data_IF_398543402501
#
_entry.id   IF_398543402501
#
_cell.length_a   1.000
_cell.length_b   1.000
_cell.length_c   1.000
_cell.angle_alpha   90.00
_cell.angle_beta   90.00
_cell.angle_gamma   90.00
#
_symmetry.space_group_name_H-M   'P 1'
#
loop_
_entity.id
_entity.type
_entity.pdbx_description
1 polymer ?
#
# COMPACT_ATOMS: atom_id res chain seq x y z
N UNK A 1 12.23 22.55 -1.89
CA UNK A 1 12.45 21.08 -1.78
C UNK A 1 11.00 20.94 -1.01
N UNK A 2 10.89 21.50 0.52
CA UNK A 2 10.08 21.28 1.59
C UNK A 2 8.51 21.70 0.84
N UNK A 3 8.84 22.88 0.69
CA UNK A 3 7.49 23.96 -0.07
C UNK A 3 6.97 23.26 -1.04
N UNK A 4 8.19 23.04 -2.05
CA UNK A 4 7.86 22.24 -3.41
C UNK A 4 7.02 21.25 -3.24
N UNK A 5 7.11 20.33 -1.73
CA UNK A 5 6.88 19.17 -1.77
C UNK A 5 4.99 19.14 -1.19
N UNK A 6 4.84 20.02 -0.35
CA UNK A 6 3.64 20.33 0.26
C UNK A 6 2.83 20.83 -0.68
N UNK A 7 3.58 21.80 -1.66
CA UNK A 7 2.08 22.92 -2.69
C UNK A 7 2.21 20.72 -3.75
N UNK A 8 2.77 20.62 -4.42
CA UNK A 8 2.81 19.38 -5.13
C UNK A 8 1.49 18.60 -4.58
N UNK A 9 1.75 17.98 -3.29
CA UNK A 9 0.65 17.37 -3.03
C UNK A 9 -0.69 17.93 -2.68
N UNK A 10 -0.57 19.34 -1.95
CA UNK A 10 -2.34 19.84 -2.01
C UNK A 10 -2.78 20.17 -3.45
N UNK A 11 -1.84 20.86 -4.10
CA UNK A 11 -2.89 20.80 -5.37
C UNK A 11 -2.95 19.90 -6.62
N UNK A 12 -2.50 18.43 -6.23
CA UNK A 12 -2.24 17.62 -7.09
C UNK A 12 -3.21 16.28 -6.79
N UNK A 13 -3.00 15.79 -5.15
CA UNK A 13 -3.22 14.83 -4.16
C UNK A 13 -4.01 14.88 -3.60
N UNK A 14 -4.20 16.52 -2.91
CA UNK A 14 -5.44 16.12 -1.98
C UNK A 14 -6.50 16.30 -2.47
N UNK A 15 -7.93 15.66 -1.77
CA UNK A 15 -9.21 15.81 -2.36
C UNK A 15 -9.18 14.93 -3.88
N UNK A 16 -8.45 14.69 -4.42
CA UNK A 16 -8.64 14.09 -5.70
C UNK A 16 -8.97 12.25 -5.26
N UNK A 17 -9.75 12.05 -6.16
CA UNK A 17 -10.01 10.30 -5.92
C UNK A 17 -9.35 9.71 -7.24
N UNK A 18 -8.57 8.56 -7.01
CA UNK A 18 -8.18 7.60 -7.94
C UNK A 18 -8.88 6.40 -8.40
N UNK A 19 -9.02 5.93 -8.87
CA UNK A 19 -9.18 4.50 -9.24
C UNK A 19 -7.74 3.33 -9.54
N UNK A 20 -8.14 2.43 -9.22
CA UNK A 20 -7.18 1.23 -9.72
C UNK A 20 -8.32 0.37 -10.44
N UNK A 21 -7.64 0.20 -11.22
CA UNK A 21 -8.66 -0.97 -12.92
C UNK A 21 -8.14 -2.19 -12.15
N UNK A 22 -9.36 -3.28 -12.46
CA UNK A 22 -9.35 -4.97 -11.90
C UNK A 22 -7.51 -5.20 -12.29
N UNK A 23 -6.62 -5.83 -11.29
CA UNK A 23 -5.98 -6.79 -11.32
C UNK A 23 -5.68 -8.13 -10.72
N UNK A 24 -5.19 -8.93 -11.46
CA UNK A 24 -5.37 -10.39 -11.08
C UNK A 24 -4.26 -10.70 -10.85
N UNK A 25 -4.20 -11.77 -9.98
CA UNK A 25 -2.30 -12.12 -9.24
C UNK A 25 -2.69 -13.46 -8.95
N UNK A 26 -1.52 -14.01 -8.65
CA UNK A 26 -1.86 -15.74 -8.24
C UNK A 26 -0.51 -15.45 -6.83
N UNK A 27 -1.22 -16.35 -5.77
CA UNK A 27 -0.36 -16.66 -5.07
C UNK A 27 -0.09 -17.91 -4.76
N UNK A 28 0.44 -18.78 -3.95
CA UNK A 28 0.73 -20.02 -2.93
C UNK A 28 1.00 -20.90 -4.46
N UNK A 29 2.16 -20.78 -5.36
CA UNK A 29 2.30 -21.69 -6.44
C UNK A 29 1.03 -21.71 -7.46
N UNK A 30 0.21 -21.12 -7.43
CA UNK A 30 -0.95 -21.05 -8.63
C UNK A 30 -1.68 -21.60 -7.82
N UNK A 31 -1.98 -21.54 -6.38
CA UNK A 31 -3.41 -22.53 -5.76
C UNK A 31 -4.31 -21.33 -5.58
N UNK A 32 -3.80 -20.01 -5.58
CA UNK A 32 -4.89 -18.77 -5.38
C UNK A 32 -4.70 -17.98 -6.23
N UNK A 33 -5.56 -17.40 -6.24
CA UNK A 33 -5.64 -16.49 -7.69
C UNK A 33 -6.96 -15.05 -6.67
N UNK A 34 -6.00 -13.76 -6.28
CA UNK A 34 -6.47 -12.94 -5.60
C UNK A 34 -6.93 -11.91 -7.35
N UNK A 35 -8.05 -11.16 -7.00
CA UNK A 35 -9.13 -10.16 -7.59
C UNK A 35 -9.24 -8.75 -7.32
N UNK A 36 -8.14 -7.88 -7.39
CA UNK A 36 -8.25 -6.47 -6.78
C UNK A 36 -8.62 -5.54 -7.62
N UNK A 37 -9.49 -4.50 -7.37
CA UNK A 37 -9.46 -2.51 -7.51
C UNK A 37 -10.13 -2.35 -6.49
N UNK A 38 -9.52 -0.53 -6.33
CA UNK A 38 -9.85 0.04 -5.71
C UNK A 38 -10.26 1.43 -6.15
N UNK A 39 -11.03 2.62 -4.87
CA UNK A 39 -11.05 3.66 -5.09
C UNK A 39 -10.12 4.22 -4.19
N UNK A 40 -9.62 5.15 -4.28
CA UNK A 40 -8.28 6.08 -3.70
C UNK A 40 -8.70 7.34 -3.56
N UNK A 41 -8.48 8.05 -2.46
CA UNK A 41 -8.56 9.42 -1.86
C UNK A 41 -8.16 9.69 -0.45
N UNK A 42 -7.26 10.97 -0.77
CA UNK A 42 -6.11 11.37 -0.25
C UNK A 42 -6.50 12.77 0.72
N UNK A 43 -6.45 13.20 2.01
CA UNK A 43 -7.73 13.72 2.69
C UNK A 43 -6.91 14.25 3.93
N UNK A 44 -7.69 14.90 4.39
CA UNK A 44 -7.24 15.39 6.26
C UNK A 44 -5.79 15.81 6.01
N UNK A 45 -5.39 17.22 5.10
CA UNK A 45 -4.04 17.66 5.10
C UNK A 45 -3.83 18.67 6.18
N UNK A 46 -3.10 17.98 7.06
CA UNK A 46 -2.79 18.89 8.01
C UNK A 46 -0.86 19.25 7.96
N UNK A 47 -0.69 20.78 7.69
CA UNK A 47 1.21 21.07 8.20
C UNK A 47 1.08 21.31 9.66
N UNK A 48 2.42 20.51 10.25
CA UNK A 48 3.53 20.75 11.35
C UNK A 48 4.38 21.76 11.03
N UNK A 49 4.97 22.13 12.21
CA UNK A 49 5.96 22.89 12.07
C UNK A 49 7.39 22.44 11.50
N UNK A 50 7.47 20.91 11.68
CA UNK A 50 8.38 20.12 10.88
C UNK A 50 8.06 19.43 9.87
N UNK A 51 6.93 19.44 8.82
CA UNK A 51 6.39 18.36 8.31
C UNK A 51 5.16 18.49 7.98
N UNK A 52 4.03 17.32 7.83
CA UNK A 52 2.85 17.07 7.78
C UNK A 52 2.31 15.67 7.68
N UNK A 53 1.01 15.74 7.66
CA UNK A 53 0.49 14.75 7.87
C UNK A 53 -1.03 14.55 6.60
N UNK A 54 -1.67 13.17 6.59
CA UNK A 54 -2.18 13.09 5.67
C UNK A 54 -3.37 11.84 5.88
N UNK A 55 -3.99 11.46 5.22
CA UNK A 55 -4.64 9.89 5.38
C UNK A 55 -4.97 9.71 3.54
N UNK A 56 -4.86 8.55 3.45
CA UNK A 56 -5.13 7.66 2.49
C UNK A 56 -6.67 6.95 2.80
N UNK A 57 -7.54 6.57 2.26
CA UNK A 57 -8.62 5.86 2.34
C UNK A 57 -8.83 5.25 1.13
N UNK A 58 -8.89 3.40 1.81
CA UNK A 58 -9.11 3.24 0.35
C UNK A 58 -10.60 2.34 0.35
N UNK A 59 -11.13 2.18 -0.50
CA UNK A 59 -12.21 1.62 -0.79
C UNK A 59 -12.24 0.09 -1.68
N UNK A 60 -11.66 -0.97 -1.05
CA UNK A 60 -11.00 -2.02 -1.89
C UNK A 60 -12.12 -2.78 -2.42
N UNK A 61 -11.84 -3.41 -3.52
CA UNK A 61 -12.68 -4.82 -3.74
C UNK A 61 -11.53 -5.76 -3.97
N UNK A 62 -11.41 -6.30 -2.74
CA UNK A 62 -10.50 -7.57 -2.79
C UNK A 62 -10.93 -9.38 -3.13
N UNK A 63 -11.17 -10.21 -3.63
CA UNK A 63 -11.41 -11.68 -3.78
C UNK A 63 -10.20 -12.58 -3.85
N UNK A 64 -10.44 -13.30 -3.09
CA UNK A 64 -8.75 -14.25 -3.11
C UNK A 64 -10.10 -15.58 -3.52
N UNK A 65 -9.50 -16.21 -4.59
CA UNK A 65 -10.06 -17.48 -4.74
C UNK A 65 -9.36 -18.90 -4.62
N UNK A 66 -9.55 -19.72 -4.01
CA UNK A 66 -9.17 -21.72 -4.41
C UNK A 66 -8.89 -21.35 -5.95
N UNK A 67 -7.92 -22.13 -6.66
CA UNK A 67 -7.89 -22.95 -7.76
C UNK A 67 -8.28 -24.18 -8.00
N UNK A 68 -8.97 -24.89 -8.71
CA UNK A 68 -8.85 -26.65 -8.88
C UNK A 68 -7.54 -26.65 -9.80
N UNK A 69 -7.63 -27.92 -9.91
CA UNK A 69 -6.97 -28.48 -10.84
C UNK A 69 -6.44 -28.38 -11.95
N UNK A 70 -7.24 -27.57 -12.53
CA UNK A 70 -7.71 -26.86 -13.87
C UNK A 70 -7.05 -25.21 -13.89
N UNK A 71 -6.66 -25.16 -12.88
CA UNK A 71 -6.68 -23.45 -12.59
C UNK A 71 -7.85 -22.70 -12.46
N UNK A 72 -8.97 -23.29 -12.50
CA UNK A 72 -9.99 -22.24 -12.51
C UNK A 72 -10.89 -21.72 -11.34
N UNK A 73 -11.27 -20.97 -10.81
CA UNK A 73 -11.79 -20.58 -9.76
C UNK A 73 -12.94 -21.55 -9.07
N UNK A 74 -12.85 -21.74 -7.51
CA UNK A 74 -13.93 -22.36 -7.29
C UNK A 74 -14.60 -21.72 -5.73
N UNK A 75 -14.52 -22.00 -4.98
CA UNK A 75 -14.44 -20.64 -3.33
C UNK A 75 -13.82 -19.69 -3.12
N UNK A 76 -14.61 -18.93 -2.72
CA UNK A 76 -13.82 -17.73 -2.08
C UNK A 76 -13.29 -18.14 -0.79
N UNK A 77 -11.67 -18.25 -0.72
CA UNK A 77 -10.83 -18.63 0.24
C UNK A 77 -10.57 -17.10 1.34
N UNK A 78 -10.47 -16.16 0.51
CA UNK A 78 -10.65 -14.80 1.36
C UNK A 78 -11.15 -13.54 0.67
N UNK A 79 -12.11 -12.68 1.91
CA UNK A 79 -13.05 -11.54 1.12
C UNK A 79 -12.36 -10.34 1.98
N UNK A 80 -11.12 -10.03 1.26
CA UNK A 80 -10.55 -8.46 1.43
C UNK A 80 -11.38 -7.04 1.26
N UNK A 81 -12.96 -6.88 0.69
CA UNK A 81 -13.84 -5.91 0.73
C UNK A 81 -13.76 -5.14 1.59
N UNK A 82 -14.30 -3.80 1.74
CA UNK A 82 -13.86 -3.30 2.53
C UNK A 82 -13.20 -1.80 2.19
N UNK A 83 -13.40 -0.96 3.39
CA UNK A 83 -12.94 0.79 3.67
C UNK A 83 -11.84 0.34 4.55
N UNK A 84 -10.48 1.15 4.06
CA UNK A 84 -9.53 1.30 5.17
C UNK A 84 -9.37 2.83 4.69
N UNK A 85 -8.39 2.98 6.22
CA UNK A 85 -7.96 4.35 6.75
C UNK A 85 -6.77 4.32 6.76
N UNK A 86 -5.66 4.77 6.37
CA UNK A 86 -3.80 5.01 6.63
C UNK A 86 -3.71 6.65 6.78
N UNK A 87 -2.90 6.53 7.59
CA UNK A 87 -2.49 7.67 7.34
C UNK A 87 -0.87 7.63 7.54
N UNK A 88 -0.81 8.84 6.76
CA UNK A 88 0.84 8.82 6.68
C UNK A 88 1.24 10.01 7.37
N UNK A 89 2.43 10.20 8.14
CA UNK A 89 3.01 11.35 9.06
C UNK A 89 4.14 11.54 8.57
N UNK A 90 4.70 12.84 8.31
CA UNK A 90 6.30 12.88 7.44
C UNK A 90 6.82 14.04 8.10
N UNK A 91 7.86 14.12 8.34
CA UNK A 91 8.67 15.46 9.01
C UNK A 91 10.57 15.28 8.76
N UNK A 92 10.61 16.62 7.89
CA UNK A 92 12.26 16.84 8.12
C UNK A 92 12.95 16.35 8.85
N UNK A 93 14.25 16.08 8.62
CA UNK A 93 14.96 15.73 10.40
C UNK A 93 16.03 16.86 10.24
N UNK A 94 16.42 17.38 10.91
CA UNK A 94 17.24 18.38 11.27
C UNK A 94 18.47 18.18 10.98
N UNK A 95 19.36 16.86 11.24
CA UNK A 95 20.10 16.51 10.78
C UNK A 95 20.49 16.22 9.74
N UNK A 96 19.93 16.21 9.04
CA UNK A 96 20.00 15.28 7.38
C UNK A 96 19.69 16.10 6.08
N UNK A 97 18.24 16.96 7.28
CA UNK A 97 17.05 17.93 6.00
C UNK A 97 16.92 16.43 5.27
N UNK A 98 16.44 15.18 5.58
CA UNK A 98 15.76 14.33 4.61
C UNK A 98 14.32 14.58 5.45
N UNK A 99 13.24 14.33 4.33
CA UNK A 99 11.83 13.83 4.70
C UNK A 99 11.98 12.82 5.60
N UNK A 100 11.39 11.82 6.35
CA UNK A 100 11.33 10.47 6.80
C UNK A 100 9.98 10.67 7.57
N UNK A 101 9.65 9.08 7.52
CA UNK A 101 8.11 9.19 8.67
C UNK A 101 7.77 7.50 8.40
N UNK A 102 6.21 7.85 8.37
CA UNK A 102 5.52 6.69 8.67
C UNK A 102 4.31 6.45 7.97
N UNK A 103 3.39 5.36 7.57
CA UNK A 103 2.26 5.26 7.17
C UNK A 103 1.75 4.04 8.48
N UNK A 104 0.63 4.26 8.80
CA UNK A 104 0.04 3.29 9.37
C UNK A 104 -1.72 3.21 9.50
N UNK A 105 -2.16 2.06 9.52
CA UNK A 105 -3.46 1.62 9.28
C UNK A 105 -4.09 2.49 10.99
N UNK A 106 -5.30 3.50 10.29
CA UNK A 106 -5.95 3.82 11.33
C UNK A 106 -7.66 3.20 11.96
N UNK A 107 -8.14 2.95 10.67
CA UNK A 107 -9.16 2.28 10.68
C UNK A 107 -9.50 0.97 9.72
N UNK A 108 -10.30 0.27 9.83
CA UNK A 108 -11.05 -0.25 8.67
C UNK A 108 -11.67 -1.40 8.76
N UNK A 109 -12.82 -1.66 7.98
CA UNK A 109 -14.38 -2.45 7.90
C UNK A 109 -13.93 -3.93 6.90
N UNK A 110 -12.85 -3.91 6.65
CA UNK A 110 -12.52 -5.43 6.26
C UNK A 110 -12.46 -6.83 7.34
N UNK A 111 -13.28 -7.76 7.47
CA UNK A 111 -13.58 -8.69 8.12
C UNK A 111 -12.19 -9.69 7.52
N UNK A 112 -12.07 -10.07 9.12
CA UNK A 112 -10.86 -11.11 9.42
C UNK A 112 -9.41 -10.45 8.65
N UNK A 113 -9.51 -9.12 8.83
CA UNK A 113 -8.36 -8.39 7.85
C UNK A 113 -6.68 -8.96 8.75
N UNK A 114 -6.31 -8.52 8.14
CA UNK A 114 -4.89 -8.79 8.28
C UNK A 114 -3.76 -7.57 8.19
N UNK A 115 -4.55 -6.06 7.95
CA UNK A 115 -3.86 -4.47 8.49
C UNK A 115 -3.66 -4.23 10.00
N UNK A 116 -3.94 -4.83 10.30
CA UNK A 116 -4.35 -4.50 12.05
C UNK A 116 -2.81 -4.34 12.39
N UNK A 117 -2.81 -3.04 13.15
CA UNK A 117 -1.40 -2.87 14.03
C UNK A 117 -0.06 -2.71 12.74
N UNK A 118 -0.49 -2.36 11.36
CA UNK A 118 0.42 -2.74 10.46
C UNK A 118 1.31 -1.00 10.50
N UNK A 119 2.48 -1.18 10.45
CA UNK A 119 3.20 0.30 10.01
C UNK A 119 4.47 -0.10 9.19
N UNK A 120 4.18 0.66 8.14
CA UNK A 120 5.61 1.11 7.30
C UNK A 120 6.12 2.13 7.39
N UNK A 121 7.65 1.89 7.35
CA UNK A 121 9.00 3.20 7.79
C UNK A 121 8.50 3.64 6.40
N UNK A 122 8.62 4.87 6.30
CA UNK A 122 9.13 5.94 4.70
C UNK A 122 10.38 6.48 5.07
N UNK A 123 10.95 6.07 4.29
CA UNK A 123 12.42 6.86 3.70
C UNK A 123 12.72 6.93 2.60
N UNK A 124 13.90 7.56 1.97
CA UNK A 124 14.24 7.60 0.36
C UNK A 124 13.37 8.80 -0.31
N UNK A 125 12.80 9.76 0.35
CA UNK A 125 11.71 10.44 -0.20
C UNK A 125 12.44 11.29 -1.14
N UNK A 126 12.10 11.67 -2.45
CA UNK A 126 12.79 12.77 -3.42
C UNK A 126 11.25 13.45 -4.11
N UNK A 127 11.51 13.90 -4.54
CA UNK A 127 10.89 14.81 -5.62
C UNK A 127 11.56 15.85 -6.60
N UNK A 128 11.65 15.81 -7.84
CA UNK A 128 12.33 16.56 -8.99
C UNK A 128 11.70 17.47 -9.52
N UNK A 129 10.35 17.76 -9.27
CA UNK A 129 9.31 18.80 -9.84
C UNK A 129 8.56 18.49 -10.74
N UNK A 130 8.16 17.10 -10.56
CA UNK A 130 7.23 16.11 -11.24
C UNK A 130 7.22 14.69 -10.87
N UNK A 131 7.49 13.92 -10.10
CA UNK A 131 7.60 13.42 -9.36
C UNK A 131 7.63 13.25 -8.02
N UNK A 132 6.91 12.33 -6.77
CA UNK A 132 7.33 12.68 -5.44
C UNK A 132 7.10 11.12 -5.61
N UNK A 133 8.38 10.57 -4.98
CA UNK A 133 8.83 9.61 -4.79
C UNK A 133 9.28 8.71 -3.65
N UNK A 134 9.09 7.55 -2.72
CA UNK A 134 9.86 7.50 -1.39
C UNK A 134 9.41 5.37 -1.16
N UNK A 135 10.37 5.15 -0.27
CA UNK A 135 10.21 3.92 -0.08
C UNK A 135 9.07 3.17 1.26
N UNK A 136 8.56 2.68 0.95
CA UNK A 136 8.05 2.18 2.51
C UNK A 136 8.74 0.27 2.64
N UNK A 137 8.65 0.76 4.17
CA UNK A 137 9.19 -0.35 4.58
C UNK A 137 8.51 -1.34 6.11
N UNK A 138 7.61 -2.27 5.77
CA UNK A 138 6.38 -2.48 6.97
C UNK A 138 7.16 -2.96 7.97
N UNK A 139 7.47 -2.42 9.48
CA UNK A 139 8.72 -2.86 10.38
C UNK A 139 8.17 -4.61 11.15
N UNK A 140 7.38 -4.65 10.63
CA UNK A 140 6.77 -5.94 11.42
C UNK A 140 6.52 -7.37 10.38
N UNK A 141 5.59 -7.88 10.69
CA UNK A 141 4.57 -9.14 9.75
C UNK A 141 3.46 -8.87 10.08
N UNK A 142 2.45 -9.41 8.90
CA UNK A 142 1.37 -9.54 8.86
C UNK A 142 1.16 -10.64 8.39
N UNK A 143 0.10 -11.60 8.40
CA UNK A 143 -0.97 -12.63 7.75
C UNK A 143 -1.12 -12.51 6.20
N UNK A 144 -0.35 -13.57 5.51
CA UNK A 144 -0.70 -13.87 3.86
C UNK A 144 -1.81 -15.36 4.26
N UNK A 145 -2.73 -15.11 3.80
CA UNK A 145 -3.64 -16.36 3.02
C UNK A 145 -2.41 -17.50 2.39
N UNK A 146 -2.12 -18.53 2.64
CA UNK A 146 -1.94 -19.65 2.36
C UNK A 146 -2.84 -20.80 1.63
N UNK A 147 -4.21 -21.15 2.46
CA UNK A 147 -4.89 -22.02 1.86
C UNK A 147 -6.66 -21.65 2.96
N UNK A 148 -7.60 -22.21 3.05
CA UNK A 148 -8.47 -21.76 4.20
C UNK A 148 -7.63 -22.07 5.06
N UNK A 149 -8.51 -20.78 5.81
CA UNK A 149 -7.91 -20.62 7.61
C UNK A 149 -6.46 -20.94 8.13
N UNK A 150 -5.44 -21.50 7.05
CA UNK A 150 -4.35 -20.85 7.19
C UNK A 150 -3.43 -19.84 6.78
N UNK A 151 -2.64 -19.32 7.47
CA UNK A 151 -1.69 -18.08 6.93
C UNK A 151 -0.18 -18.46 7.01
N UNK A 152 0.18 -17.67 6.82
CA UNK A 152 1.65 -16.94 7.22
C UNK A 152 2.57 -16.10 7.26
N UNK A 153 3.67 -15.73 8.40
CA UNK A 153 3.96 -14.08 8.52
C UNK A 153 4.74 -13.65 7.15
N UNK A 154 4.22 -12.93 6.86
CA UNK A 154 4.64 -12.15 5.72
C UNK A 154 5.06 -10.46 5.60
N UNK A 155 6.01 -9.16 5.27
CA UNK A 155 6.15 -8.54 5.24
C UNK A 155 6.46 -7.74 3.86
N UNK A 156 5.41 -6.24 3.60
CA UNK A 156 5.60 -5.85 2.36
C UNK A 156 6.59 -4.88 2.69
N UNK A 157 7.75 -4.42 1.60
CA UNK A 157 8.44 -3.40 1.01
C UNK A 157 7.68 -3.14 0.61
N UNK A 158 7.62 -1.72 -0.33
CA UNK A 158 7.14 -0.76 -1.44
C UNK A 158 7.91 0.40 -1.80
N UNK A 159 7.95 0.68 -3.33
CA UNK A 159 8.03 1.69 -3.50
C UNK A 159 6.70 2.38 -4.04
N UNK A 160 6.93 3.43 -3.29
CA UNK A 160 5.51 4.50 -3.74
C UNK A 160 5.67 5.80 -4.88
N UNK A 161 5.09 6.30 -5.20
CA UNK A 161 5.07 7.31 -6.55
C UNK A 161 3.77 8.08 -6.62
N UNK A 162 3.94 8.99 -6.34
CA UNK A 162 3.14 10.40 -6.64
C UNK A 162 3.37 11.37 -8.35
N UNK A 163 2.94 11.21 -9.24
CA UNK A 163 3.01 11.73 -10.69
C UNK A 163 1.55 12.09 -11.46
N UNK A 164 1.64 13.52 -11.89
CA UNK A 164 0.68 13.82 -13.25
C UNK A 164 0.95 13.15 -14.22
N UNK A 165 -0.04 12.80 -15.22
CA UNK A 165 -0.38 11.86 -16.09
C UNK A 165 -1.29 12.71 -16.92
N UNK A 166 -0.87 13.73 -17.77
CA UNK A 166 -1.57 14.13 -18.89
C UNK A 166 -2.94 15.40 -17.81
N UNK A 167 -2.25 15.72 -16.53
CA UNK A 167 -2.31 16.86 -15.57
C UNK A 167 -3.26 15.97 -14.47
N UNK A 168 -3.24 14.86 -14.81
CA UNK A 168 -3.84 13.95 -13.76
C UNK A 168 -3.54 12.85 -12.45
N UNK A 169 -3.77 13.13 -11.34
CA UNK A 169 -2.71 12.47 -10.32
C UNK A 169 -2.90 10.71 -10.62
N UNK A 170 -1.63 10.56 -10.56
CA UNK A 170 -1.14 9.18 -9.87
C UNK A 170 -0.95 8.24 -9.22
N UNK A 171 -1.01 7.63 -8.41
CA UNK A 171 -0.69 6.88 -7.73
C UNK A 171 -0.18 5.50 -7.86
N UNK A 172 1.31 5.54 -7.78
CA UNK A 172 1.59 3.56 -7.98
C UNK A 172 2.60 3.21 -6.45
N UNK A 173 1.94 1.78 -6.46
CA UNK A 173 2.59 1.09 -5.30
C UNK A 173 2.87 -0.13 -5.49
N UNK A 174 4.13 -0.17 -6.31
CA UNK A 174 5.44 -1.31 -6.44
C UNK A 174 5.85 -2.46 -4.95
N UNK A 175 4.74 -3.06 -4.92
CA UNK A 175 5.22 -4.04 -3.73
C UNK A 175 6.41 -4.73 -3.68
N UNK A 176 7.09 -5.74 -3.01
CA UNK A 176 8.06 -6.48 -2.63
C UNK A 176 7.44 -7.33 -1.73
N UNK A 177 7.13 -8.62 -1.85
CA UNK A 177 7.16 -9.45 -0.71
C UNK A 177 8.06 -10.62 -0.18
N UNK A 178 7.66 -10.05 1.38
CA UNK A 178 9.00 -11.14 2.10
C UNK A 178 8.42 -12.06 3.12
N UNK A 179 8.92 -12.92 2.92
CA UNK A 179 8.69 -14.32 4.05
C UNK A 179 9.28 -14.13 4.93
N UNK A 180 8.49 -14.10 6.39
CA UNK A 180 9.13 -13.27 7.72
C UNK A 180 9.21 -14.49 8.57
N UNK A 181 10.36 -14.83 9.06
CA UNK A 181 10.23 -16.00 10.36
C UNK A 181 10.00 -15.02 11.95
N UNK A 182 8.85 -15.54 12.15
CA UNK A 182 8.10 -15.39 13.52
C UNK A 182 8.98 -14.61 14.65
N UNK A 183 9.71 -15.86 14.54
CA UNK A 183 10.75 -15.65 16.15
C UNK A 183 11.98 -14.97 15.92
N UNK A 184 12.36 -14.79 14.77
CA UNK A 184 13.55 -13.90 14.36
C UNK A 184 13.72 -12.56 14.08
N UNK A 185 12.42 -12.47 13.15
CA UNK A 185 12.22 -11.61 12.50
C UNK A 185 12.88 -11.39 10.88
N UNK A 186 13.92 -12.24 10.73
CA UNK A 186 14.48 -12.21 9.52
C UNK A 186 13.55 -12.73 8.40
N UNK A 187 13.91 -12.25 6.96
CA UNK A 187 13.18 -12.17 5.74
C UNK A 187 13.62 -12.56 4.84
N UNK A 188 13.75 -13.63 4.08
CA UNK A 188 13.48 -14.22 2.45
C UNK A 188 12.67 -13.61 1.98
N UNK A 189 12.76 -13.23 0.60
CA UNK A 189 12.11 -12.89 -0.30
C UNK A 189 11.14 -14.12 -1.12
N UNK A 190 9.99 -13.57 -0.38
CA UNK A 190 8.99 -14.42 -1.64
C UNK A 190 8.61 -15.51 -2.75
N UNK A 191 8.52 -16.51 -3.20
CA UNK A 191 7.84 -16.76 -4.08
C UNK A 191 6.66 -15.96 -5.00
N UNK A 192 5.65 -15.82 -3.66
CA UNK A 192 4.93 -15.21 -4.32
C UNK A 192 4.72 -14.11 -5.13
N UNK A 193 4.37 -13.22 -6.19
CA UNK A 193 4.58 -12.24 -6.52
C UNK A 193 3.30 -11.20 -6.46
N UNK A 194 3.22 -10.01 -5.83
CA UNK A 194 2.04 -9.11 -5.87
C UNK A 194 2.42 -7.77 -7.34
N UNK A 195 1.50 -7.74 -8.25
CA UNK A 195 1.88 -6.80 -9.27
C UNK A 195 1.49 -5.59 -8.53
N UNK A 196 1.93 -4.34 -9.42
CA UNK A 196 2.20 -3.15 -9.03
C UNK A 196 0.95 -2.61 -9.20
N UNK A 197 0.44 -1.94 -8.11
CA UNK A 197 -0.68 -1.34 -8.00
C UNK A 197 -1.09 0.37 -8.53
N UNK A 198 -1.63 0.69 -9.48
CA UNK A 198 -1.60 1.80 -10.20
C UNK A 198 -3.04 2.22 -10.05
N UNK A 199 -3.21 3.66 -8.99
CA UNK A 199 -4.50 4.04 -9.34
C UNK A 199 -4.59 5.50 -9.94
N UNK A 200 -5.12 5.80 -10.78
CA UNK A 200 -5.17 7.21 -11.74
C UNK A 200 -6.83 7.79 -11.39
N UNK A 201 -6.46 9.37 -11.66
CA UNK A 201 -7.54 10.19 -11.60
C UNK A 201 -8.37 10.16 -12.83
N UNK A 202 -9.52 10.11 -12.56
CA UNK A 202 -10.59 9.91 -14.03
C UNK A 202 -10.85 11.71 -14.55
#
# INVERSE_FOLDING_TARGET
MKDEIIQFIRQNIIGKTLFTDEVVYKLENETLEGVYSDKMMFSDWVQTENGFKFNMTTVTRELVYNLDGKGMRTTIAKDYTGTSVFRYELAFRKSTNQLTGYMRCISTTVQHQTMEAVVCGISGVTFDGKELKWQEKQLLYRDNPVEADKYKPVAFDSKVRFYLDNGKAVFEYLPTLWDVDPDTLERSLSKDDYPPYISREK
#
